data_IF_371274174994
#
_entry.id   IF_371274174994
#
_cell.length_a   1.000
_cell.length_b   1.000
_cell.length_c   1.000
_cell.angle_alpha   90.00
_cell.angle_beta   90.00
_cell.angle_gamma   90.00
#
_symmetry.space_group_name_H-M   'P 1'
#
loop_
_entity.id
_entity.type
_entity.pdbx_description
1 polymer ?
#
# COMPACT_ATOMS: atom_id res chain seq x y z
N UNK A 1 38.68 -2.23 -9.22
CA UNK A 1 37.09 -1.61 -9.27
C UNK A 1 37.39 -0.76 -7.96
N UNK A 2 36.85 0.92 -7.89
CA UNK A 2 37.58 1.68 -7.14
C UNK A 2 36.17 1.23 -6.26
N UNK A 3 36.38 1.27 -5.16
CA UNK A 3 35.41 1.48 -4.08
C UNK A 3 34.66 2.39 -3.83
N UNK A 4 34.80 3.61 -3.84
CA UNK A 4 33.93 4.85 -4.23
C UNK A 4 32.51 4.74 -5.00
N UNK A 5 32.36 3.80 -6.11
CA UNK A 5 31.49 3.92 -6.93
C UNK A 5 30.59 3.12 -6.28
N UNK A 6 30.37 1.86 -5.53
CA UNK A 6 29.85 1.15 -5.04
C UNK A 6 28.83 1.84 -3.77
N UNK A 7 29.26 2.52 -3.22
CA UNK A 7 29.08 3.17 -2.04
C UNK A 7 27.71 4.64 -2.78
N UNK A 8 27.92 5.37 -3.58
CA UNK A 8 26.68 6.30 -4.64
C UNK A 8 25.52 5.43 -5.05
N UNK A 9 25.82 4.11 -5.11
CA UNK A 9 24.59 3.08 -6.15
C UNK A 9 23.76 2.65 -4.97
N UNK A 10 24.47 2.13 -3.64
CA UNK A 10 23.54 2.00 -2.17
C UNK A 10 23.01 2.95 -1.77
N UNK A 11 23.40 4.44 -2.21
CA UNK A 11 22.70 5.72 -1.45
C UNK A 11 21.15 5.98 -2.28
N UNK A 12 21.51 6.01 -3.41
CA UNK A 12 20.89 6.15 -4.90
C UNK A 12 19.82 5.04 -4.15
N UNK A 13 19.85 3.59 -4.24
CA UNK A 13 19.02 2.60 -3.85
C UNK A 13 18.16 2.85 -2.73
N UNK A 14 18.88 3.24 -1.54
CA UNK A 14 18.48 3.40 -0.47
C UNK A 14 16.93 4.36 -0.40
N UNK A 15 17.51 5.53 -0.82
CA UNK A 15 16.63 6.95 -1.13
C UNK A 15 15.83 6.27 -1.82
N UNK A 16 15.72 5.90 -3.14
CA UNK A 16 14.74 5.83 -3.86
C UNK A 16 13.61 4.55 -2.91
N UNK A 17 14.16 3.69 -2.19
CA UNK A 17 13.46 3.16 -1.32
C UNK A 17 12.66 3.82 -0.46
N UNK A 18 13.15 4.55 0.40
CA UNK A 18 12.78 5.51 1.43
C UNK A 18 11.63 6.38 0.97
N UNK A 19 11.73 6.69 -0.49
CA UNK A 19 10.47 7.57 -0.51
C UNK A 19 9.36 6.49 -0.93
N UNK A 20 9.64 5.30 -1.77
CA UNK A 20 8.79 4.71 -2.52
C UNK A 20 7.79 4.12 -1.02
N UNK A 21 8.60 3.98 0.26
CA UNK A 21 7.63 3.23 1.69
C UNK A 21 7.53 5.19 2.33
N UNK A 22 7.70 6.18 1.94
CA UNK A 22 6.80 7.29 2.85
C UNK A 22 6.00 7.48 1.75
N UNK A 23 5.95 7.23 0.45
CA UNK A 23 4.83 7.48 -0.80
C UNK A 23 3.45 6.50 -0.06
N UNK A 24 4.03 5.37 -0.16
CA UNK A 24 3.11 4.27 0.56
C UNK A 24 2.42 4.39 1.66
N UNK A 25 3.39 5.11 2.68
CA UNK A 25 2.36 5.00 4.04
C UNK A 25 1.55 6.48 3.87
N UNK A 26 2.32 7.63 3.40
CA UNK A 26 1.17 8.91 3.32
C UNK A 26 -0.19 8.78 1.85
N UNK A 27 0.12 7.83 1.56
CA UNK A 27 -1.60 7.03 0.86
C UNK A 27 -2.33 6.25 1.55
N UNK A 28 -1.70 5.60 2.73
CA UNK A 28 -2.60 4.10 3.40
C UNK A 28 -3.53 5.17 3.89
N UNK A 29 -3.54 6.12 4.83
CA UNK A 29 -4.81 6.24 5.66
C UNK A 29 -5.80 7.13 4.97
N UNK A 30 -5.52 7.79 3.64
CA UNK A 30 -6.40 8.55 2.08
C UNK A 30 -7.05 7.06 1.67
N UNK A 31 -6.28 6.03 1.03
CA UNK A 31 -6.87 4.39 1.04
C UNK A 31 -8.06 4.25 1.89
N UNK A 32 -7.29 4.25 3.18
CA UNK A 32 -8.36 3.64 4.26
C UNK A 32 -9.95 4.77 4.25
N UNK A 33 -9.69 5.99 4.35
CA UNK A 33 -10.44 6.83 4.39
C UNK A 33 -11.60 6.35 3.05
N UNK A 34 -10.67 6.35 2.31
CA UNK A 34 -11.71 6.13 0.70
C UNK A 34 -12.73 4.83 0.83
N UNK A 35 -11.71 3.46 1.59
CA UNK A 35 -12.57 2.42 1.31
C UNK A 35 -13.45 2.33 2.64
N UNK A 36 -13.23 3.05 3.51
CA UNK A 36 -14.19 2.53 4.71
C UNK A 36 -15.37 3.68 4.23
N UNK A 37 -15.49 4.85 3.38
CA UNK A 37 -16.58 5.57 2.90
C UNK A 37 -17.14 4.72 2.35
N UNK A 38 -16.54 4.16 1.52
CA UNK A 38 -17.28 3.70 -0.06
C UNK A 38 -17.80 2.37 0.14
N UNK A 39 -17.03 1.58 0.89
CA UNK A 39 -17.87 -0.01 1.48
C UNK A 39 -18.53 0.26 2.32
N UNK A 40 -18.41 1.15 3.70
CA UNK A 40 -18.93 1.03 5.04
C UNK A 40 -20.48 1.46 4.48
N UNK A 41 -20.79 2.42 3.51
CA UNK A 41 -21.76 2.97 3.18
C UNK A 41 -22.68 2.09 1.88
N UNK A 42 -22.00 1.52 1.44
CA UNK A 42 -22.45 0.31 0.29
C UNK A 42 -22.99 -1.18 1.09
N UNK A 43 -22.45 -1.61 2.06
CA UNK A 43 -22.61 -2.73 3.24
C UNK A 43 -23.57 -2.34 4.05
N UNK A 44 -23.68 -1.32 4.70
CA UNK A 44 -24.75 -0.56 5.54
C UNK A 44 -25.89 -0.81 4.38
N UNK A 45 -26.13 -0.25 3.45
CA UNK A 45 -27.31 0.26 2.74
C UNK A 45 -27.70 -1.47 2.17
N UNK A 46 -26.94 -2.36 2.20
CA UNK A 46 -26.94 -3.77 1.67
C UNK A 46 -27.46 -5.02 2.39
N UNK A 47 -26.67 -5.10 3.51
CA UNK A 47 -26.86 -5.47 4.85
C UNK A 47 -28.03 -5.01 6.01
N UNK A 48 -27.96 -3.76 6.40
CA UNK A 48 -28.52 -3.49 7.33
C UNK A 48 -27.69 -3.66 9.28
N UNK A 49 -27.48 -4.62 9.12
CA UNK A 49 -26.54 -5.52 10.39
C UNK A 49 -25.11 -4.93 10.39
N UNK A 50 -24.95 -3.81 11.06
CA UNK A 50 -23.58 -2.51 11.20
C UNK A 50 -22.62 -4.03 11.61
N UNK A 51 -22.53 -5.21 12.16
CA UNK A 51 -21.62 -5.86 12.96
C UNK A 51 -20.96 -6.93 12.07
N UNK A 52 -21.94 -7.19 10.68
CA UNK A 52 -21.79 -8.02 9.61
C UNK A 52 -20.89 -7.03 8.60
N UNK A 53 -21.48 -6.06 8.27
CA UNK A 53 -20.82 -4.79 7.57
C UNK A 53 -19.24 -4.85 8.13
N UNK A 54 -19.14 -4.65 9.05
CA UNK A 54 -17.87 -4.41 10.44
C UNK A 54 -16.56 -5.42 9.18
N UNK A 55 -17.53 -6.95 9.43
CA UNK A 55 -16.61 -8.14 9.57
C UNK A 55 -15.92 -8.14 8.07
N UNK A 56 -17.00 -7.75 6.76
CA UNK A 56 -16.76 -7.49 5.53
C UNK A 56 -15.46 -6.55 5.33
N UNK A 57 -15.33 -5.68 6.29
CA UNK A 57 -14.94 -4.24 6.27
C UNK A 57 -13.41 -4.45 6.28
N UNK A 58 -13.22 -5.45 7.43
CA UNK A 58 -11.98 -5.89 7.65
C UNK A 58 -11.37 -6.79 7.13
N UNK A 59 -12.10 -7.44 6.69
CA UNK A 59 -12.06 -9.00 5.57
C UNK A 59 -11.35 -8.03 4.10
N UNK A 60 -12.06 -7.25 3.97
CA UNK A 60 -11.71 -6.61 2.77
C UNK A 60 -10.28 -5.51 2.58
N UNK A 61 -10.50 -5.23 3.65
CA UNK A 61 -8.90 -4.13 4.32
C UNK A 61 -7.80 -5.16 3.87
N UNK A 62 -7.97 -6.32 4.82
CA UNK A 62 -6.68 -7.23 4.67
C UNK A 62 -6.56 -7.54 3.56
N UNK A 63 -7.08 -8.23 2.68
CA UNK A 63 -7.05 -8.55 1.26
C UNK A 63 -6.62 -7.48 0.61
N UNK A 64 -7.01 -6.05 0.45
CA UNK A 64 -6.77 -4.90 -0.44
C UNK A 64 -5.44 -4.47 0.08
N UNK A 65 -5.02 -4.07 1.85
CA UNK A 65 -3.61 -4.26 2.14
C UNK A 65 -2.42 -5.24 1.62
N UNK A 66 -2.86 -6.46 1.77
CA UNK A 66 -2.04 -7.40 0.56
C UNK A 66 -1.99 -7.58 -0.27
N UNK A 67 -3.01 -7.17 -1.29
CA UNK A 67 -3.24 -6.92 -3.05
C UNK A 67 -2.11 -5.78 -3.42
N UNK A 68 -2.52 -4.55 -2.69
CA UNK A 68 -1.49 -3.43 -2.77
C UNK A 68 0.00 -3.81 -2.30
N UNK A 69 0.35 -4.74 -1.46
CA UNK A 69 1.45 -4.50 -0.88
C UNK A 69 2.15 -5.79 -2.00
N UNK A 70 1.60 -6.36 -2.29
CA UNK A 70 2.13 -7.12 -3.66
C UNK A 70 2.04 -6.55 -4.69
N UNK A 71 1.76 -5.47 -5.19
CA UNK A 71 1.46 -4.56 -6.12
C UNK A 71 2.84 -3.89 -6.13
N UNK A 72 2.74 -3.26 -4.84
CA UNK A 72 3.86 -2.28 -4.64
C UNK A 72 5.20 -2.94 -4.70
N UNK A 73 5.65 -4.20 -4.12
CA UNK A 73 6.49 -4.88 -4.32
C UNK A 73 6.42 -5.57 -5.80
N UNK A 74 5.70 -5.81 -6.95
CA UNK A 74 5.36 -5.92 -8.22
C UNK A 74 6.37 -4.55 -9.09
N UNK A 75 5.80 -3.46 -8.47
CA UNK A 75 6.14 -2.29 -8.90
C UNK A 75 7.08 -1.40 -9.10
N UNK A 76 7.64 -1.85 -7.61
CA UNK A 76 8.98 -1.41 -7.14
C UNK A 76 10.19 -2.62 -8.14
N UNK A 77 9.70 -3.39 -8.64
CA UNK A 77 11.08 -4.10 -9.13
C UNK A 77 10.72 -3.52 -10.60
N UNK A 78 9.64 -2.86 -11.18
CA UNK A 78 9.58 -2.86 -12.52
C UNK A 78 10.06 -1.57 -12.53
N UNK A 79 9.63 -0.76 -11.04
CA UNK A 79 10.64 1.02 -11.66
C UNK A 79 12.04 1.11 -10.85
N UNK A 80 12.57 -0.01 -10.17
CA UNK A 80 14.10 0.05 -9.90
C UNK A 80 14.89 -0.66 -10.76
N UNK A 81 14.46 -1.53 -11.49
CA UNK A 81 15.12 -2.66 -12.66
C UNK A 81 15.71 -1.53 -13.61
N UNK A 82 15.22 0.06 -13.20
CA UNK A 82 16.02 0.86 -14.66
C UNK A 82 16.61 1.79 -14.07
#
# INVERSE_FOLDING_TARGET
MKPELKKNDQKKRLMKRLLQVVFVIAWLPILWLFLSATLGKALFALVGVAWFSHAVVVVCSLLFMFMAFRYFAAFSEKIFDK
#
